data_IF_174983118859
#
_entry.id   IF_174983118859
#
_cell.length_a   1.000
_cell.length_b   1.000
_cell.length_c   1.000
_cell.angle_alpha   90.00
_cell.angle_beta   90.00
_cell.angle_gamma   90.00
#
_symmetry.space_group_name_H-M   'P 1'
#
loop_
_entity.id
_entity.type
_entity.pdbx_description
1 polymer ?
#
# COMPACT_ATOMS: atom_id res chain seq x y z
N UNK A 1 27.52 16.70 4.57
CA UNK A 1 26.64 16.38 5.85
C UNK A 1 27.89 16.67 6.48
N UNK A 2 26.48 17.26 7.64
CA UNK A 2 27.63 18.23 8.83
C UNK A 2 26.21 18.88 9.79
N UNK A 3 25.95 18.16 10.70
CA UNK A 3 24.75 18.90 11.55
C UNK A 3 24.85 19.19 12.63
N UNK A 4 25.29 20.40 12.58
CA UNK A 4 25.49 21.55 13.98
C UNK A 4 24.45 20.77 14.63
N UNK A 5 24.29 20.37 15.42
CA UNK A 5 23.08 20.72 17.09
C UNK A 5 23.00 19.03 18.21
N UNK A 6 23.12 18.11 17.11
CA UNK A 6 22.93 16.77 18.15
C UNK A 6 24.66 15.82 17.61
N UNK A 7 25.19 15.72 19.20
CA UNK A 7 26.18 14.73 18.71
C UNK A 7 26.93 13.45 17.78
N UNK A 8 25.52 13.22 17.85
CA UNK A 8 25.68 11.37 16.92
C UNK A 8 25.95 11.74 15.21
N UNK A 9 25.89 12.96 14.63
CA UNK A 9 26.45 13.13 13.27
C UNK A 9 27.77 13.91 13.34
N UNK A 10 28.15 14.20 13.91
CA UNK A 10 29.63 14.35 14.55
C UNK A 10 30.48 13.09 14.99
N UNK A 11 30.29 12.56 15.97
CA UNK A 11 30.14 11.28 16.48
C UNK A 11 30.33 10.56 15.44
N UNK A 12 29.74 9.93 14.44
CA UNK A 12 29.45 9.17 13.73
C UNK A 12 30.41 9.20 12.35
N UNK A 13 30.54 10.67 11.98
CA UNK A 13 31.89 10.57 11.27
C UNK A 13 33.38 10.72 11.11
N UNK A 14 33.32 11.26 12.99
CA UNK A 14 34.71 11.07 13.61
C UNK A 14 35.01 9.22 13.49
N UNK A 15 34.16 8.78 14.00
CA UNK A 15 34.20 7.28 14.19
C UNK A 15 34.68 6.37 12.69
N UNK A 16 33.57 6.78 11.44
CA UNK A 16 34.20 6.40 10.39
C UNK A 16 35.28 6.78 9.48
N UNK A 17 35.63 8.09 9.67
CA UNK A 17 37.53 8.53 9.23
C UNK A 17 38.27 7.77 10.06
N UNK A 18 37.88 7.43 11.90
CA UNK A 18 38.59 6.67 12.54
C UNK A 18 38.69 5.01 12.10
N UNK A 19 37.83 4.87 11.88
CA UNK A 19 37.98 3.53 11.12
C UNK A 19 38.75 3.26 9.37
N UNK A 20 39.03 4.20 8.87
CA UNK A 20 39.25 4.12 7.69
C UNK A 20 41.27 4.76 8.16
N UNK A 21 41.61 5.62 9.16
CA UNK A 21 42.49 5.39 9.73
C UNK A 21 42.95 4.45 10.13
N UNK A 22 42.69 3.43 11.13
CA UNK A 22 42.99 2.65 12.07
C UNK A 22 43.24 1.27 10.52
N UNK A 23 42.49 1.10 9.81
CA UNK A 23 43.03 0.29 8.98
C UNK A 23 43.84 0.43 7.77
N UNK A 24 44.35 2.00 7.56
CA UNK A 24 45.24 2.17 6.38
C UNK A 24 46.36 2.86 7.80
N UNK A 25 46.44 2.35 9.23
CA UNK A 25 47.81 2.52 9.84
C UNK A 25 49.15 1.41 9.67
N UNK A 26 48.38 -0.20 8.92
CA UNK A 26 49.61 -0.59 9.02
C UNK A 26 50.21 -0.34 7.58
N UNK A 27 50.00 0.38 6.54
CA UNK A 27 50.50 1.09 5.70
C UNK A 27 51.33 1.86 5.57
N UNK A 28 50.32 3.09 6.56
CA UNK A 28 50.69 4.60 6.77
C UNK A 28 51.61 5.11 8.16
N UNK A 29 51.96 4.05 8.68
CA UNK A 29 52.49 3.92 9.83
C UNK A 29 54.19 4.99 9.79
N UNK A 30 54.95 4.40 8.32
CA UNK A 30 55.73 4.80 8.23
C UNK A 30 56.14 6.26 7.29
N UNK A 31 54.97 6.71 7.13
CA UNK A 31 54.56 7.65 5.87
C UNK A 31 54.43 9.30 6.77
N UNK A 32 53.61 8.95 7.82
CA UNK A 32 52.56 9.38 8.76
C UNK A 32 53.00 9.72 10.39
N UNK A 33 53.64 10.43 10.59
CA UNK A 33 54.74 10.54 12.21
C UNK A 33 53.84 10.63 13.42
N UNK A 34 52.53 11.68 12.46
CA UNK A 34 50.85 11.85 13.43
C UNK A 34 50.10 11.31 13.42
N UNK A 35 50.11 9.90 12.94
CA UNK A 35 48.97 8.98 12.65
C UNK A 35 48.26 8.49 13.67
N UNK A 36 48.86 7.54 14.35
CA UNK A 36 48.65 7.20 15.87
C UNK A 36 48.22 8.42 17.08
N UNK A 37 48.92 9.08 17.15
CA UNK A 37 48.54 10.39 18.21
C UNK A 37 46.75 10.89 17.10
N UNK A 38 46.72 10.74 16.01
CA UNK A 38 45.30 11.17 15.97
C UNK A 38 44.14 10.31 15.80
N UNK A 39 44.40 8.51 15.74
CA UNK A 39 43.26 7.72 15.97
C UNK A 39 42.86 7.88 17.72
N UNK A 40 44.40 8.15 18.41
CA UNK A 40 44.19 7.73 19.83
C UNK A 40 43.12 8.96 20.25
N UNK A 41 43.39 10.24 19.73
CA UNK A 41 42.40 11.64 19.96
C UNK A 41 40.84 11.35 19.40
N UNK A 42 41.18 10.96 18.76
CA UNK A 42 39.71 10.56 17.91
C UNK A 42 38.78 9.59 18.76
N UNK A 43 39.57 8.41 19.46
CA UNK A 43 39.00 6.89 19.77
C UNK A 43 38.49 7.53 20.96
N UNK A 44 39.38 8.52 21.55
CA UNK A 44 38.81 8.95 22.78
C UNK A 44 37.66 10.10 23.17
N UNK A 45 37.53 10.62 21.84
CA UNK A 45 36.04 11.48 21.63
C UNK A 45 35.27 10.92 21.14
N UNK A 46 35.34 9.86 20.67
CA UNK A 46 34.17 8.80 20.19
C UNK A 46 33.59 8.07 21.62
N UNK A 47 34.92 7.51 22.33
CA UNK A 47 34.37 6.83 23.57
C UNK A 47 33.54 7.71 24.03
N UNK A 48 33.81 8.78 24.87
CA UNK A 48 33.05 9.84 25.64
C UNK A 48 31.92 10.01 25.25
N UNK A 49 31.57 9.99 24.12
CA UNK A 49 30.47 10.31 23.75
C UNK A 49 29.08 9.11 23.45
N UNK A 50 30.15 7.77 23.40
CA UNK A 50 29.51 6.34 22.79
C UNK A 50 28.06 6.64 23.68
N UNK A 51 28.11 6.60 25.02
CA UNK A 51 26.97 6.70 25.87
C UNK A 51 25.90 7.50 25.42
N UNK A 52 25.65 8.60 24.67
CA UNK A 52 24.35 9.50 24.40
C UNK A 52 24.27 9.47 23.15
N UNK A 53 24.84 8.14 22.07
CA UNK A 53 24.27 8.29 21.03
C UNK A 53 22.99 7.23 21.01
N UNK A 54 21.98 7.67 20.29
CA UNK A 54 20.42 6.93 20.18
C UNK A 54 20.35 6.43 19.06
N UNK A 55 20.98 6.82 17.61
CA UNK A 55 20.63 6.37 16.31
C UNK A 55 21.49 5.47 16.29
N UNK A 56 21.18 3.93 16.01
CA UNK A 56 21.19 2.35 15.40
C UNK A 56 22.40 2.42 14.32
N UNK A 57 22.74 3.32 13.33
CA UNK A 57 23.63 3.46 12.74
C UNK A 57 25.04 4.15 13.13
N UNK A 58 24.55 5.32 14.07
CA UNK A 58 25.82 5.55 14.38
C UNK A 58 26.29 5.09 15.78
N UNK A 59 25.28 4.05 16.84
CA UNK A 59 25.24 3.12 17.51
C UNK A 59 26.15 2.25 16.76
N UNK A 60 26.23 1.23 15.61
CA UNK A 60 26.81 0.59 15.17
C UNK A 60 28.31 0.39 14.73
N UNK A 61 28.46 2.37 13.75
CA UNK A 61 29.65 2.44 13.35
C UNK A 61 30.69 2.93 14.15
N UNK A 62 30.38 3.42 15.41
CA UNK A 62 31.24 3.43 16.19
C UNK A 62 31.40 2.48 17.32
N UNK A 63 30.52 1.42 17.84
CA UNK A 63 31.22 0.10 18.16
C UNK A 63 32.00 -0.42 17.27
N UNK A 64 32.03 -0.26 16.22
CA UNK A 64 33.18 -0.86 15.20
C UNK A 64 34.42 -0.43 15.34
N UNK A 65 34.29 1.01 15.28
CA UNK A 65 35.47 1.93 15.25
C UNK A 65 35.96 1.46 16.70
N UNK A 66 35.55 1.43 17.99
CA UNK A 66 36.14 1.59 19.00
C UNK A 66 36.37 -0.33 19.30
N UNK A 67 35.87 -1.00 19.05
CA UNK A 67 36.19 -2.57 18.88
C UNK A 67 37.62 -2.56 17.51
N UNK A 68 37.91 -2.13 16.93
CA UNK A 68 38.64 -2.00 16.24
C UNK A 68 40.12 -1.49 17.03
N UNK A 69 40.08 -0.23 17.25
CA UNK A 69 40.54 0.39 18.45
C UNK A 69 41.38 -0.46 19.15
N UNK A 70 40.35 -1.45 20.22
CA UNK A 70 40.56 -2.45 21.24
C UNK A 70 40.31 -1.56 22.39
N UNK A 71 38.94 -0.33 22.35
CA UNK A 71 38.95 0.32 23.58
C UNK A 71 37.09 -0.04 23.62
N UNK A 72 36.53 -0.81 23.12
CA UNK A 72 34.88 -1.22 22.96
C UNK A 72 35.07 -2.10 24.47
N UNK A 73 34.70 -1.75 25.64
CA UNK A 73 34.70 -2.38 26.61
C UNK A 73 33.28 -2.67 27.33
N UNK A 74 32.15 -1.81 26.61
CA UNK A 74 31.08 -2.15 26.95
C UNK A 74 30.13 -2.66 25.40
N UNK A 75 29.87 -4.17 25.31
CA UNK A 75 28.58 -4.04 24.35
C UNK A 75 27.54 -4.00 24.48
N UNK A 76 26.75 -3.74 25.52
CA UNK A 76 25.31 -3.91 26.04
C UNK A 76 24.89 -2.79 24.88
N UNK A 77 25.17 -1.69 24.74
CA UNK A 77 24.81 -0.58 23.52
C UNK A 77 25.08 -1.56 22.02
N UNK A 78 25.95 -2.05 21.61
CA UNK A 78 26.04 -2.95 20.56
C UNK A 78 25.17 -3.67 20.33
N UNK A 79 24.66 -4.13 21.25
CA UNK A 79 23.49 -5.38 21.30
C UNK A 79 22.24 -4.93 21.36
N UNK A 80 21.75 -3.54 21.64
CA UNK A 80 20.91 -3.19 21.79
C UNK A 80 20.60 -2.82 20.35
N UNK A 81 20.95 -2.16 19.42
CA UNK A 81 20.91 -2.77 17.96
C UNK A 81 21.03 -3.80 17.25
N UNK A 82 21.61 -4.43 17.76
CA UNK A 82 21.56 -6.32 17.12
C UNK A 82 20.13 -6.77 17.27
N UNK A 83 19.57 -6.87 18.12
CA UNK A 83 18.26 -7.88 18.84
C UNK A 83 16.82 -7.75 18.10
N UNK A 84 16.77 -6.02 17.66
CA UNK A 84 15.27 -6.01 16.77
C UNK A 84 15.28 -5.45 15.59
N UNK A 85 16.33 -4.89 15.23
CA UNK A 85 16.92 -3.90 14.04
C UNK A 85 17.43 -4.51 12.61
N UNK A 86 18.16 -5.30 12.94
CA UNK A 86 19.44 -5.88 12.01
C UNK A 86 18.29 -6.50 10.71
N UNK A 87 16.84 -7.18 10.83
CA UNK A 87 16.21 -7.32 9.68
C UNK A 87 15.25 -5.88 8.63
N UNK A 88 15.72 -4.89 9.43
CA UNK A 88 15.02 -3.90 9.31
C UNK A 88 15.51 -2.29 8.64
N UNK A 89 17.32 -2.37 9.40
CA UNK A 89 17.58 -1.55 9.06
C UNK A 89 18.34 -1.26 7.90
N UNK A 90 19.03 -0.31 6.97
CA UNK A 90 19.71 -0.08 5.78
C UNK A 90 20.76 -1.24 5.84
N UNK A 91 21.13 -1.64 4.62
CA UNK A 91 22.04 -2.60 4.45
C UNK A 91 23.33 -2.10 4.71
N UNK A 92 23.53 -1.12 5.08
CA UNK A 92 25.07 -0.26 5.88
C UNK A 92 25.43 -0.24 7.09
N UNK A 93 24.16 -0.15 7.81
CA UNK A 93 23.85 -0.64 9.33
C UNK A 93 24.08 -1.97 9.24
N UNK A 94 23.19 -3.03 9.11
CA UNK A 94 23.30 -4.04 9.05
C UNK A 94 24.88 -4.76 8.66
N UNK A 95 25.69 -4.66 8.03
CA UNK A 95 26.61 -4.53 7.61
C UNK A 95 28.12 -4.36 8.94
N UNK A 96 27.91 -3.03 9.53
CA UNK A 96 28.56 -2.28 10.70
C UNK A 96 28.46 -3.02 11.70
N UNK A 97 26.96 -3.42 12.01
CA UNK A 97 26.43 -4.14 13.20
C UNK A 97 27.60 -5.76 13.38
N UNK A 98 27.24 -6.23 12.01
CA UNK A 98 28.24 -7.77 11.69
C UNK A 98 29.74 -7.39 12.36
N UNK A 99 30.37 -6.47 11.59
CA UNK A 99 31.87 -6.21 11.24
C UNK A 99 31.62 -5.95 13.06
N UNK A 100 30.96 -5.50 13.33
CA UNK A 100 31.60 -4.65 15.12
C UNK A 100 31.26 -5.60 16.00
N UNK A 101 30.15 -6.53 15.74
CA UNK A 101 30.24 -7.89 16.53
C UNK A 101 31.54 -8.86 16.32
N UNK A 102 31.67 -9.29 15.39
CA UNK A 102 32.97 -10.25 14.70
C UNK A 102 33.98 -9.64 15.52
N UNK A 103 34.64 -8.22 15.16
CA UNK A 103 35.81 -7.86 15.31
C UNK A 103 36.05 -7.83 17.67
N UNK A 104 34.58 -7.20 18.15
CA UNK A 104 33.94 -7.39 19.47
C UNK A 104 34.73 -8.67 20.14
N UNK A 105 34.22 -10.11 19.26
CA UNK A 105 34.79 -11.35 19.67
C UNK A 105 35.91 -11.48 19.54
N UNK A 106 36.82 -10.90 18.35
CA UNK A 106 38.01 -11.22 18.52
C UNK A 106 38.93 -10.48 19.63
N UNK A 107 38.75 -9.66 19.79
CA UNK A 107 39.07 -8.62 20.61
C UNK A 107 39.50 -9.04 22.24
N UNK A 108 38.46 -10.10 22.74
CA UNK A 108 37.94 -10.38 23.96
C UNK A 108 39.24 -11.69 24.36
N UNK A 109 40.26 -11.21 25.01
CA UNK A 109 41.02 -12.59 25.28
C UNK A 109 40.69 -13.43 26.24
N UNK A 110 39.74 -13.25 26.85
CA UNK A 110 38.57 -14.36 27.39
C UNK A 110 37.95 -15.13 26.65
N UNK A 111 38.09 -16.24 25.78
CA UNK A 111 37.28 -17.03 25.22
C UNK A 111 36.32 -17.47 26.20
N UNK A 112 35.53 -17.33 27.23
CA UNK A 112 34.28 -17.61 27.56
C UNK A 112 34.32 -19.42 27.35
N UNK A 113 34.57 -20.41 28.00
CA UNK A 113 34.14 -21.68 27.76
C UNK A 113 32.45 -21.42 27.10
N UNK A 114 32.32 -21.49 25.99
CA UNK A 114 30.49 -21.31 25.77
C UNK A 114 29.80 -22.29 26.30
N UNK A 115 29.21 -22.40 27.13
CA UNK A 115 28.51 -23.88 28.29
C UNK A 115 26.93 -23.01 28.37
N UNK A 116 25.97 -23.13 27.46
CA UNK A 116 25.15 -22.74 27.88
C UNK A 116 23.88 -23.65 27.75
N UNK A 117 23.30 -24.29 28.92
CA UNK A 117 22.20 -25.05 29.33
C UNK A 117 20.61 -23.81 28.89
N UNK A 118 19.79 -24.09 28.15
CA UNK A 118 18.65 -23.07 27.76
C UNK A 118 17.77 -24.38 28.10
N UNK A 119 16.63 -23.98 29.10
CA UNK A 119 15.41 -24.75 29.01
C UNK A 119 14.26 -23.56 28.69
N UNK A 120 13.43 -24.07 27.59
CA UNK A 120 12.13 -23.21 26.75
C UNK A 120 11.05 -23.74 27.14
N UNK A 121 10.10 -23.21 28.63
CA UNK A 121 9.03 -24.16 28.61
C UNK A 121 8.15 -23.20 28.16
N UNK A 122 7.46 -23.40 27.31
CA UNK A 122 5.78 -23.24 26.74
C UNK A 122 4.95 -23.73 27.27
N UNK A 123 3.62 -22.66 27.28
CA UNK A 123 2.41 -23.11 28.13
C UNK A 123 1.90 -23.96 27.22
N UNK A 124 1.73 -24.27 26.33
CA UNK A 124 1.19 -25.28 26.02
C UNK A 124 1.98 -27.23 25.81
N UNK A 125 3.04 -26.95 25.99
CA UNK A 125 3.97 -28.41 26.25
C UNK A 125 4.26 -28.49 27.76
N UNK A 126 3.69 -30.05 27.49
CA UNK A 126 3.70 -30.73 29.19
C UNK A 126 5.08 -30.16 29.76
N UNK A 127 6.16 -30.67 28.80
CA UNK A 127 7.77 -31.00 29.06
C UNK A 127 8.75 -29.57 28.49
N UNK A 128 9.71 -29.10 29.06
CA UNK A 128 10.67 -28.14 28.70
C UNK A 128 11.48 -28.70 27.56
N UNK A 129 11.61 -27.74 26.72
CA UNK A 129 12.88 -28.17 25.78
C UNK A 129 13.37 -27.47 25.94
N UNK A 130 14.67 -28.58 26.03
CA UNK A 130 16.38 -27.92 26.70
C UNK A 130 17.35 -27.80 25.15
N UNK A 131 18.26 -26.86 25.29
CA UNK A 131 19.13 -27.06 24.49
C UNK A 131 20.79 -26.76 25.04
N UNK A 132 21.62 -27.37 25.01
CA UNK A 132 22.88 -27.39 25.37
C UNK A 132 23.82 -26.43 24.26
N UNK A 133 24.27 -25.26 24.20
CA UNK A 133 25.48 -24.52 23.43
C UNK A 133 26.67 -24.77 23.87
N UNK A 134 27.77 -25.39 23.21
CA UNK A 134 28.71 -25.13 23.37
C UNK A 134 29.55 -25.09 22.16
N UNK A 135 31.04 -25.25 22.60
CA UNK A 135 31.76 -24.94 21.47
C UNK A 135 31.63 -26.07 20.32
N UNK A 136 31.26 -27.09 20.83
CA UNK A 136 31.41 -28.45 19.80
C UNK A 136 30.14 -27.37 18.65
N UNK A 137 28.86 -26.94 19.04
CA UNK A 137 27.80 -26.82 18.44
C UNK A 137 27.41 -25.39 18.24
N UNK A 138 28.12 -24.30 18.51
CA UNK A 138 27.83 -22.83 18.24
C UNK A 138 27.56 -22.31 17.28
N UNK A 139 27.24 -23.06 15.91
CA UNK A 139 27.34 -22.52 14.30
C UNK A 139 25.76 -23.37 14.11
N UNK A 140 25.75 -24.64 14.90
CA UNK A 140 24.32 -24.93 14.77
C UNK A 140 23.15 -24.58 15.43
N UNK A 141 22.12 -23.54 14.49
CA UNK A 141 21.35 -22.64 14.73
C UNK A 141 20.25 -23.82 15.40
N UNK A 142 19.01 -23.16 16.70
CA UNK A 142 18.20 -23.60 16.51
C UNK A 142 17.29 -23.04 16.74
N UNK A 143 15.90 -23.44 15.95
CA UNK A 143 14.65 -22.91 16.41
C UNK A 143 13.74 -23.96 17.03
N UNK A 144 12.55 -23.26 17.81
CA UNK A 144 11.41 -23.93 17.91
C UNK A 144 10.28 -22.84 17.26
N UNK A 145 9.33 -23.13 17.11
CA UNK A 145 8.10 -22.82 16.77
C UNK A 145 7.14 -22.95 17.28
N UNK A 146 6.95 -21.16 17.62
CA UNK A 146 5.89 -21.05 18.72
C UNK A 146 4.62 -19.90 17.95
N UNK A 147 3.76 -20.78 17.67
CA UNK A 147 2.30 -20.43 16.78
C UNK A 147 2.14 -19.38 17.49
N UNK A 148 2.38 -17.68 17.76
CA UNK A 148 2.02 -16.93 18.64
C UNK A 148 1.00 -16.32 17.22
N UNK A 149 -0.25 -16.48 17.67
CA UNK A 149 -1.20 -15.25 16.68
C UNK A 149 -0.87 -14.36 16.92
N UNK A 150 0.17 -13.94 15.80
CA UNK A 150 0.24 -12.18 15.30
C UNK A 150 -0.83 -11.83 15.42
N UNK A 151 -1.55 -11.27 16.58
CA UNK A 151 -2.37 -9.89 16.17
C UNK A 151 -1.61 -9.31 15.27
N UNK A 152 -1.54 -8.79 13.93
CA UNK A 152 -1.13 -7.58 13.82
C UNK A 152 -2.08 -6.78 13.66
N UNK A 153 -2.04 -5.76 15.39
CA UNK A 153 -2.48 -5.27 15.22
C UNK A 153 -2.32 -3.29 13.96
N UNK A 154 -3.25 -4.23 12.80
CA UNK A 154 -3.82 -3.28 11.65
C UNK A 154 -4.01 -1.89 12.44
N UNK A 155 -3.24 -1.46 13.21
CA UNK A 155 -3.60 0.28 13.34
C UNK A 155 -4.32 0.46 11.51
N UNK A 156 -4.98 0.37 11.27
CA UNK A 156 -5.75 0.78 9.75
C UNK A 156 -5.66 2.52 10.84
N UNK A 157 -4.70 3.36 11.17
CA UNK A 157 -4.15 4.26 10.61
C UNK A 157 -3.47 4.13 9.07
N UNK A 158 -4.93 4.16 8.07
CA UNK A 158 -4.10 5.12 6.70
C UNK A 158 -3.31 5.66 7.22
N UNK A 159 -1.43 5.44 7.23
CA UNK A 159 -0.56 6.14 7.47
C UNK A 159 -0.77 7.35 6.91
N UNK A 160 -1.34 8.51 6.89
CA UNK A 160 -1.33 9.77 6.35
C UNK A 160 0.13 9.75 6.71
N UNK A 161 0.74 9.70 5.55
CA UNK A 161 1.97 9.79 4.98
C UNK A 161 2.64 11.35 5.84
N UNK A 162 2.84 11.26 7.10
CA UNK A 162 3.00 12.13 7.68
C UNK A 162 4.60 12.28 7.89
N UNK A 163 5.52 11.74 7.23
CA UNK A 163 6.56 12.15 7.19
C UNK A 163 6.86 13.13 5.54
N UNK A 164 6.09 13.10 5.01
CA UNK A 164 6.03 13.74 3.75
C UNK A 164 4.51 14.25 3.17
N UNK A 165 4.34 15.72 2.78
CA UNK A 165 3.43 16.07 1.88
C UNK A 165 3.57 15.67 0.75
N UNK A 166 3.20 14.74 0.29
CA UNK A 166 3.27 14.06 -1.16
C UNK A 166 1.67 13.73 -2.04
N UNK A 167 1.98 13.99 -3.25
CA UNK A 167 0.79 13.87 -4.04
C UNK A 167 1.42 13.68 -5.57
N UNK A 168 0.85 13.03 -6.25
CA UNK A 168 0.63 12.34 -7.50
C UNK A 168 -0.04 12.26 -8.14
N UNK A 169 0.02 12.92 -9.51
CA UNK A 169 -1.02 13.22 -10.90
C UNK A 169 -0.54 12.67 -11.96
N UNK A 170 -1.65 11.59 -12.69
CA UNK A 170 -1.74 10.69 -14.24
C UNK A 170 -2.40 11.54 -14.79
N UNK A 171 -1.81 11.77 -16.02
CA UNK A 171 -2.86 12.39 -16.94
C UNK A 171 -2.59 11.88 -18.79
N UNK A 172 -3.69 11.11 -19.07
CA UNK A 172 -3.53 10.80 -20.61
C UNK A 172 -2.55 12.04 -21.67
N UNK A 173 -1.87 11.77 -22.30
CA UNK A 173 -1.10 13.05 -23.14
C UNK A 173 -1.30 12.65 -24.49
N UNK A 174 -2.17 12.49 -24.78
CA UNK A 174 -2.67 11.82 -27.11
C UNK A 174 -1.78 12.64 -27.52
N UNK A 175 -1.30 14.17 -27.20
CA UNK A 175 -0.72 14.34 -28.37
C UNK A 175 0.99 14.73 -28.29
N UNK A 176 1.75 13.83 -27.19
CA UNK A 176 2.96 13.57 -27.23
C UNK A 176 3.25 12.54 -27.98
N UNK A 177 4.51 12.89 -28.55
CA UNK A 177 5.82 12.14 -29.56
C UNK A 177 5.50 11.11 -29.18
N UNK A 178 5.19 9.83 -29.46
CA UNK A 178 5.02 8.05 -28.86
C UNK A 178 6.14 7.24 -29.56
N UNK A 179 6.97 6.31 -28.88
CA UNK A 179 7.68 5.62 -29.73
C UNK A 179 6.85 4.88 -31.21
N UNK A 180 6.86 4.24 -31.83
CA UNK A 180 5.97 3.65 -32.79
C UNK A 180 5.29 2.80 -32.45
N UNK A 181 5.97 1.68 -31.60
CA UNK A 181 5.00 0.73 -30.60
C UNK A 181 4.30 0.79 -29.85
N UNK A 182 4.17 1.86 -29.31
CA UNK A 182 3.33 2.20 -28.03
C UNK A 182 1.98 2.61 -28.38
N UNK A 183 0.96 2.02 -27.73
CA UNK A 183 -0.58 2.52 -27.67
C UNK A 183 -0.93 3.56 -27.49
N UNK A 184 -0.65 4.11 -26.26
CA UNK A 184 -0.68 5.39 -25.91
C UNK A 184 -0.01 6.20 -24.61
N UNK A 185 0.18 7.00 -24.13
CA UNK A 185 1.21 7.78 -23.14
C UNK A 185 0.47 8.93 -22.22
N UNK A 186 0.94 8.38 -21.14
CA UNK A 186 0.59 9.34 -19.82
C UNK A 186 1.51 9.89 -19.91
N UNK A 187 1.46 11.26 -18.78
CA UNK A 187 1.99 11.71 -17.78
C UNK A 187 2.09 11.69 -16.37
N UNK A 188 3.18 11.19 -15.54
CA UNK A 188 3.00 11.31 -14.04
C UNK A 188 4.12 11.95 -13.64
N UNK A 189 3.26 12.72 -12.39
CA UNK A 189 4.07 13.57 -11.59
C UNK A 189 3.86 13.71 -10.58
N UNK A 190 4.78 13.83 -10.07
CA UNK A 190 5.33 13.25 -8.57
C UNK A 190 5.88 14.59 -7.85
N UNK A 191 5.02 15.11 -6.82
CA UNK A 191 5.29 16.15 -6.22
C UNK A 191 5.36 15.43 -4.03
N UNK A 192 7.05 16.07 -4.05
CA UNK A 192 7.20 15.73 -2.43
C UNK A 192 7.61 16.72 -1.38
N UNK A 193 7.74 17.06 -0.49
CA UNK A 193 8.06 17.79 0.52
C UNK A 193 8.15 16.73 1.68
N UNK A 194 9.89 16.87 1.98
CA UNK A 194 9.28 16.59 3.94
C UNK A 194 8.94 17.62 4.99
N UNK A 195 8.47 17.02 5.90
CA UNK A 195 7.63 17.84 6.97
C UNK A 195 8.48 17.64 8.31
N UNK A 196 9.73 17.20 8.37
CA UNK A 196 10.89 17.13 9.14
C UNK A 196 11.52 18.77 9.47
N UNK A 197 12.27 18.82 10.65
CA UNK A 197 13.00 20.48 10.79
C UNK A 197 14.52 20.20 9.91
N UNK A 198 15.00 19.36 8.61
CA UNK A 198 16.27 19.03 8.21
C UNK A 198 15.59 18.77 6.74
N UNK A 199 16.35 18.90 5.61
CA UNK A 199 16.32 18.06 4.57
C UNK A 199 16.60 16.54 4.65
N UNK A 200 16.17 15.63 3.95
CA UNK A 200 16.21 14.61 3.97
C UNK A 200 17.34 14.15 2.97
N UNK A 201 18.47 13.77 3.37
CA UNK A 201 19.42 13.11 2.63
C UNK A 201 19.25 11.82 1.75
N UNK A 202 19.36 11.33 0.79
CA UNK A 202 19.90 9.93 -0.22
C UNK A 202 18.46 9.29 0.04
N UNK A 203 16.91 10.22 -0.37
CA UNK A 203 16.20 9.54 -0.72
C UNK A 203 15.73 8.73 -2.18
N UNK A 204 15.12 7.85 -1.78
CA UNK A 204 14.52 6.63 -2.83
C UNK A 204 12.91 7.10 -3.06
N UNK A 205 12.61 7.03 -4.39
CA UNK A 205 11.32 7.30 -4.74
C UNK A 205 11.29 5.83 -5.65
N UNK A 206 10.67 4.77 -5.27
CA UNK A 206 10.29 3.50 -5.74
C UNK A 206 8.64 3.74 -6.64
N UNK A 207 8.70 3.32 -7.92
CA UNK A 207 7.66 3.95 -8.44
C UNK A 207 7.45 2.60 -9.52
N UNK A 208 6.19 2.45 -8.98
CA UNK A 208 5.79 0.96 -10.12
C UNK A 208 4.91 1.37 -11.18
N UNK A 209 4.83 0.73 -12.10
CA UNK A 209 4.17 1.53 -13.65
C UNK A 209 2.96 -0.10 -13.36
N UNK A 210 1.77 1.23 -13.72
CA UNK A 210 0.74 0.35 -14.39
C UNK A 210 0.81 -0.34 -14.92
N UNK A 211 -0.12 -1.53 -14.89
CA UNK A 211 0.35 -2.84 -15.83
C UNK A 211 0.30 -2.63 -17.22
N UNK A 212 1.43 -2.77 -18.13
CA UNK A 212 1.57 -2.91 -19.66
C UNK A 212 2.10 -1.42 -19.72
N UNK A 213 2.47 -0.30 -18.91
CA UNK A 213 2.90 0.72 -18.67
C UNK A 213 4.43 0.91 -18.79
N UNK A 214 5.45 1.44 -19.43
CA UNK A 214 6.92 1.55 -19.18
C UNK A 214 7.18 2.93 -19.23
N UNK A 215 8.06 3.60 -18.32
CA UNK A 215 8.80 5.25 -18.68
C UNK A 215 9.14 5.44 -19.65
N UNK A 216 9.45 6.81 -19.84
CA UNK A 216 9.86 6.99 -21.18
C UNK A 216 11.63 7.36 -20.50
N UNK A 217 12.63 6.61 -21.47
CA UNK A 217 14.38 6.66 -20.89
C UNK A 217 14.24 8.16 -21.18
N UNK A 218 14.02 8.76 -22.47
CA UNK A 218 14.64 9.95 -22.46
C UNK A 218 14.27 11.54 -21.63
N UNK A 219 13.24 11.18 -20.71
CA UNK A 219 12.70 12.58 -20.19
C UNK A 219 13.59 12.08 -19.12
N UNK A 220 13.63 10.53 -17.94
CA UNK A 220 14.68 10.52 -16.99
C UNK A 220 15.98 10.93 -17.56
N UNK A 221 16.45 10.51 -18.54
CA UNK A 221 17.84 11.43 -18.85
C UNK A 221 17.35 12.36 -18.74
N UNK A 222 16.86 13.37 -19.25
CA UNK A 222 16.85 14.89 -18.61
C UNK A 222 16.57 15.20 -17.50
N UNK A 223 15.73 14.55 -16.75
CA UNK A 223 15.83 14.83 -15.19
C UNK A 223 17.21 14.58 -14.73
N UNK A 224 18.19 13.32 -15.13
CA UNK A 224 19.45 12.97 -14.52
C UNK A 224 20.32 13.92 -15.09
N UNK A 225 20.69 14.29 -16.11
CA UNK A 225 21.47 15.51 -16.77
C UNK A 225 21.10 16.88 -17.08
N UNK A 226 20.24 17.16 -16.71
CA UNK A 226 19.90 18.70 -16.72
C UNK A 226 20.70 19.43 -15.60
N UNK A 227 20.42 21.05 -16.12
CA UNK A 227 21.25 21.55 -15.06
C UNK A 227 20.91 21.95 -13.54
N UNK A 228 19.75 21.58 -13.05
CA UNK A 228 19.23 21.31 -11.89
C UNK A 228 19.15 20.27 -11.08
N UNK A 229 19.74 19.05 -12.06
CA UNK A 229 19.81 17.67 -11.28
C UNK A 229 19.34 17.32 -10.49
N UNK A 230 17.59 17.28 -10.98
CA UNK A 230 16.65 16.77 -10.15
C UNK A 230 16.78 15.27 -9.73
N UNK A 231 17.63 14.77 -10.50
CA UNK A 231 17.80 12.92 -10.09
C UNK A 231 19.24 12.77 -10.11
N UNK A 232 19.70 11.60 -8.92
CA UNK A 232 21.02 11.91 -8.85
C UNK A 232 21.48 10.17 -10.47
N UNK A 233 20.23 9.34 -9.89
CA UNK A 233 20.27 7.65 -10.94
C UNK A 233 18.85 7.40 -10.87
N UNK A 234 18.45 6.67 -12.02
CA UNK A 234 17.58 5.83 -12.07
C UNK A 234 17.74 4.18 -12.81
N UNK A 235 16.75 3.78 -12.26
CA UNK A 235 17.12 2.22 -12.66
C UNK A 235 15.51 1.69 -12.82
N UNK A 236 15.45 0.44 -14.07
CA UNK A 236 14.45 0.36 -14.62
C UNK A 236 14.42 -0.87 -14.41
N UNK A 237 13.83 -1.73 -13.28
CA UNK A 237 14.04 -3.35 -12.92
C UNK A 237 13.04 -3.45 -13.63
N UNK A 238 13.44 -4.62 -14.68
CA UNK A 238 12.14 -5.56 -15.04
C UNK A 238 12.00 -6.92 -14.46
N UNK A 239 11.46 -6.82 -13.03
CA UNK A 239 11.47 -7.51 -12.06
C UNK A 239 10.66 -8.97 -12.77
N UNK A 240 10.55 -10.33 -12.19
CA UNK A 240 10.14 -11.26 -12.37
C UNK A 240 8.40 -11.60 -12.49
N UNK A 241 7.84 -10.31 -12.39
CA UNK A 241 6.32 -9.95 -12.30
C UNK A 241 6.26 -9.22 -13.07
N UNK A 242 5.09 -9.25 -13.94
CA UNK A 242 5.17 -8.31 -15.12
C UNK A 242 4.79 -6.86 -15.44
N UNK A 243 4.98 -6.05 -13.76
CA UNK A 243 5.03 -4.66 -13.37
C UNK A 243 6.84 -4.06 -13.29
N UNK A 244 7.04 -3.06 -14.79
CA UNK A 244 8.42 -2.77 -14.65
C UNK A 244 8.19 -1.46 -13.41
N UNK A 245 9.41 -1.73 -12.25
CA UNK A 245 9.20 -1.02 -11.65
C UNK A 245 10.74 0.01 -11.74
N UNK A 246 10.13 1.66 -11.13
CA UNK A 246 11.46 2.48 -11.58
C UNK A 246 11.80 3.13 -9.97
N UNK A 247 13.17 3.14 -10.06
CA UNK A 247 13.71 3.44 -8.65
C UNK A 247 14.38 4.64 -9.24
N UNK A 248 14.31 5.72 -8.60
CA UNK A 248 14.90 6.94 -8.75
C UNK A 248 15.69 7.45 -7.39
N UNK A 249 16.82 7.54 -7.11
CA UNK A 249 17.76 8.50 -6.23
C UNK A 249 17.59 9.60 -6.18
N UNK A 250 17.25 10.38 -5.20
CA UNK A 250 17.55 11.38 -5.16
C UNK A 250 18.64 12.17 -4.35
N UNK A 251 19.15 12.86 -4.00
CA UNK A 251 20.69 13.37 -3.56
C UNK A 251 19.41 14.05 -1.86
N UNK A 252 18.80 14.38 -2.12
CA UNK A 252 17.62 15.19 -0.95
C UNK A 252 16.71 15.24 -1.37
N UNK A 253 15.77 15.49 -0.68
CA UNK A 253 14.68 15.89 -0.04
C UNK A 253 14.18 17.14 0.40
N UNK A 254 14.05 17.88 -0.28
CA UNK A 254 13.87 19.68 1.15
C UNK A 254 12.37 19.36 2.02
N UNK A 255 12.75 20.48 2.80
CA UNK A 255 11.77 20.23 4.06
C UNK A 255 11.11 21.90 3.80
N UNK A 256 11.83 22.83 3.31
CA UNK A 256 11.35 24.37 3.21
C UNK A 256 10.43 24.14 1.46
N UNK A 257 10.71 23.90 0.84
CA UNK A 257 9.94 23.52 -0.58
C UNK A 257 9.98 22.26 -1.24
N UNK A 258 8.49 22.86 -1.91
CA UNK A 258 8.61 21.25 -2.64
C UNK A 258 8.61 21.21 -4.15
N UNK A 259 8.97 19.61 -4.55
CA UNK A 259 10.13 19.36 -5.60
C UNK A 259 8.83 18.49 -6.32
N UNK A 260 8.91 18.22 -7.22
CA UNK A 260 7.69 17.70 -8.49
C UNK A 260 8.97 17.14 -9.60
N UNK A 261 8.56 16.11 -9.59
CA UNK A 261 9.46 14.99 -10.48
C UNK A 261 8.20 14.77 -11.81
N UNK A 262 8.46 15.00 -13.29
CA UNK A 262 7.68 14.79 -14.29
C UNK A 262 8.07 13.91 -15.67
N UNK A 263 7.60 12.89 -15.89
CA UNK A 263 8.04 12.31 -16.98
C UNK A 263 6.77 11.63 -17.43
N UNK A 264 7.34 11.18 -18.78
CA UNK A 264 5.75 10.56 -19.53
C UNK A 264 6.33 8.77 -19.16
N UNK A 265 5.05 7.78 -19.63
CA UNK A 265 5.28 6.42 -19.10
C UNK A 265 4.16 6.21 -21.15
N UNK A 266 4.82 5.10 -21.85
CA UNK A 266 3.69 4.51 -22.70
C UNK A 266 3.40 3.48 -22.31
N UNK A 267 2.13 3.23 -23.00
CA UNK A 267 1.35 1.60 -23.21
C UNK A 267 2.11 1.23 -24.11
N UNK A 268 2.24 -0.34 -24.17
CA UNK A 268 3.12 -1.11 -25.10
C UNK A 268 1.92 -2.16 -25.07
N UNK A 269 0.75 -2.68 -24.23
CA UNK A 269 -0.06 -3.89 -24.20
C UNK A 269 -1.53 -3.48 -23.80
N UNK A 270 -2.68 -3.67 -24.30
CA UNK A 270 -3.29 -3.58 -23.29
C UNK A 270 -4.35 -4.20 -22.77
N UNK A 271 -4.49 -3.69 -21.67
CA UNK A 271 -4.67 -4.93 -20.45
C UNK A 271 -6.51 -4.29 -20.39
N UNK A 272 -7.42 -5.75 -20.14
CA UNK A 272 -9.08 -5.88 -19.98
C UNK A 272 -9.22 -4.64 -18.76
N UNK A 273 -8.34 -4.61 -17.37
CA UNK A 273 -8.32 -3.94 -16.47
C UNK A 273 -6.53 -3.52 -15.42
N UNK A 274 -7.01 -2.01 -16.25
CA UNK A 274 -5.47 -1.30 -15.51
C UNK A 274 -5.14 -1.58 -14.33
N UNK A 275 -4.40 -2.45 -13.91
CA UNK A 275 -4.15 -1.95 -12.37
C UNK A 275 -3.24 -0.61 -11.40
N UNK A 276 -3.69 0.25 -10.76
CA UNK A 276 -2.87 1.03 -9.80
C UNK A 276 -1.74 0.77 -10.17
N UNK A 277 -0.66 2.37 -10.76
CA UNK A 277 0.69 2.35 -10.19
C UNK A 277 0.69 3.10 -9.03
N UNK A 278 2.16 2.65 -8.24
CA UNK A 278 2.21 2.56 -7.06
C UNK A 278 3.59 3.62 -6.61
N UNK A 279 3.67 4.89 -6.04
CA UNK A 279 4.81 5.87 -5.67
C UNK A 279 5.37 5.54 -4.38
N UNK A 280 6.35 5.03 -3.83
CA UNK A 280 6.69 4.62 -2.22
C UNK A 280 8.14 5.31 -2.67
N UNK A 281 8.19 6.61 -1.38
CA UNK A 281 9.21 7.09 -0.75
C UNK A 281 9.89 6.97 0.34
N UNK A 282 10.97 7.12 0.91
CA UNK A 282 11.81 6.76 1.88
C UNK A 282 13.05 6.82 1.76
N UNK A 283 13.59 7.16 3.16
CA UNK A 283 15.17 7.57 3.34
C UNK A 283 15.92 6.17 3.41
N UNK A 284 16.77 6.30 2.58
CA UNK A 284 17.76 4.91 2.67
C UNK A 284 18.17 4.59 3.87
N UNK A 285 18.22 5.04 4.55
CA UNK A 285 19.06 5.10 6.02
C UNK A 285 18.03 4.38 6.96
N UNK A 286 16.65 4.90 6.99
CA UNK A 286 15.49 5.02 7.78
C UNK A 286 14.28 4.78 7.23
N UNK A 287 14.31 3.25 6.42
CA UNK A 287 13.07 3.20 5.75
C UNK A 287 11.92 3.29 6.31
N UNK A 288 11.73 2.68 7.55
CA UNK A 288 10.82 1.93 8.46
C UNK A 288 10.11 3.42 8.98
N UNK A 289 11.08 4.44 9.42
CA UNK A 289 10.62 5.95 9.48
C UNK A 289 9.71 6.74 8.71
N UNK A 290 10.17 6.55 7.53
CA UNK A 290 10.09 7.46 6.43
C UNK A 290 9.06 6.43 5.72
N UNK A 291 8.94 5.39 5.11
CA UNK A 291 8.12 5.18 4.20
C UNK A 291 6.79 5.44 3.90
N UNK A 292 6.50 6.00 2.70
CA UNK A 292 5.41 6.65 3.22
C UNK A 292 4.96 6.08 0.95
N UNK A 293 3.65 5.34 1.08
CA UNK A 293 3.11 5.11 -0.39
C UNK A 293 1.91 5.75 -1.01
N UNK A 294 1.94 5.97 -2.20
CA UNK A 294 0.33 6.64 -3.12
C UNK A 294 0.31 5.64 -4.16
N UNK A 295 -0.75 5.39 -4.31
CA UNK A 295 -1.69 4.74 -6.00
C UNK A 295 -1.46 6.08 -6.61
N UNK A 296 -1.58 5.94 -7.52
CA UNK A 296 -2.13 6.60 -9.09
C UNK A 296 -2.90 5.45 -9.79
N UNK A 297 -3.92 6.59 -10.59
CA UNK A 297 -4.09 5.95 -11.73
C UNK A 297 -4.37 7.40 -12.63
N UNK A 298 -5.11 6.73 -14.83
CA UNK A 298 -5.59 7.73 -15.20
C UNK A 298 -6.66 8.40 -15.07
N UNK A 299 -7.95 8.24 -13.83
CA UNK A 299 -8.57 8.62 -13.93
C UNK A 299 -8.86 8.66 -12.12
N UNK A 300 -9.48 10.07 -11.91
CA UNK A 300 -9.40 10.58 -10.64
C UNK A 300 -10.62 9.89 -9.63
N UNK A 301 -10.38 9.12 -8.76
CA UNK A 301 -11.29 8.42 -7.76
C UNK A 301 -11.25 6.89 -7.88
N UNK A 302 -9.98 6.20 -9.15
CA UNK A 302 -9.49 5.24 -9.52
C UNK A 302 -8.37 4.17 -8.89
N UNK A 303 -8.25 5.19 -7.42
CA UNK A 303 -6.81 4.79 -7.00
C UNK A 303 -7.20 4.01 -6.04
N UNK A 304 -8.41 4.44 -5.00
CA UNK A 304 -9.13 3.65 -4.39
C UNK A 304 -9.84 1.99 -5.13
N UNK A 305 -9.13 0.97 -4.80
CA UNK A 305 -9.55 -0.38 -5.73
C UNK A 305 -11.24 -0.28 -5.23
N UNK A 306 -12.03 -0.89 -6.14
CA UNK A 306 -13.40 -0.65 -6.70
C UNK A 306 -13.40 -1.46 -5.39
N UNK A 307 -14.09 -0.94 -3.96
CA UNK A 307 -14.34 -0.95 -2.52
C UNK A 307 -14.71 -0.16 -2.35
N UNK A 308 -16.20 -0.92 -1.59
CA UNK A 308 -17.57 -0.08 -0.94
C UNK A 308 -16.75 -0.40 0.16
N UNK A 309 -16.78 0.46 1.08
CA UNK A 309 -16.83 0.37 2.53
C UNK A 309 -17.74 1.13 3.25
N UNK A 310 -18.27 0.28 4.42
CA UNK A 310 -19.19 0.68 5.16
C UNK A 310 -18.82 0.80 6.89
N UNK A 311 -18.11 1.59 7.79
CA UNK A 311 -17.34 1.51 8.26
C UNK A 311 -15.83 0.48 8.23
N UNK A 312 -15.61 -0.68 8.87
CA UNK A 312 -14.30 -1.44 8.55
C UNK A 312 -14.73 -2.66 7.65
N UNK A 313 -16.00 -2.54 7.39
CA UNK A 313 -15.93 -3.77 6.31
C UNK A 313 -16.18 -3.13 4.66
N UNK A 314 -15.47 -3.60 4.13
CA UNK A 314 -15.39 -3.00 3.03
C UNK A 314 -15.56 -4.66 1.88
N UNK A 315 -16.34 -4.47 0.73
CA UNK A 315 -16.14 -5.30 -0.29
C UNK A 315 -16.06 -4.98 -1.62
N UNK A 316 -14.98 -6.06 -2.23
CA UNK A 316 -14.82 -6.00 -3.65
C UNK A 316 -16.08 -5.23 -4.34
N UNK A 317 -15.89 -4.28 -5.64
CA UNK A 317 -16.50 -4.01 -6.70
C UNK A 317 -16.26 -3.98 -7.69
N UNK A 318 -14.88 -4.37 -7.52
CA UNK A 318 -14.43 -4.25 -9.12
C UNK A 318 -15.24 -5.90 -10.28
N UNK A 319 -16.26 -5.10 -11.46
CA UNK A 319 -16.57 -6.14 -11.98
C UNK A 319 -17.62 -4.82 -12.93
N UNK A 320 -18.52 -5.55 -13.48
CA UNK A 320 -19.51 -4.82 -14.41
C UNK A 320 -20.49 -4.33 -13.68
N UNK A 321 -21.24 -3.27 -13.53
CA UNK A 321 -21.88 -2.58 -12.85
C UNK A 321 -23.52 -2.98 -12.39
N UNK A 322 -24.00 -3.60 -13.63
CA UNK A 322 -25.19 -4.11 -13.58
C UNK A 322 -24.80 -6.01 -14.74
N UNK A 323 -25.78 -6.80 -14.12
CA UNK A 323 -26.22 -7.85 -14.75
C UNK A 323 -26.93 -7.67 -16.35
N UNK A 324 -27.62 -6.36 -16.27
CA UNK A 324 -28.12 -6.08 -17.89
C UNK A 324 -27.24 -4.70 -18.23
N UNK A 325 -26.27 -5.21 -19.40
CA UNK A 325 -25.97 -4.08 -20.02
C UNK A 325 -25.88 -3.85 -21.75
N UNK A 326 -26.86 -4.48 -21.94
CA UNK A 326 -26.71 -4.39 -23.54
C UNK A 326 -28.65 -4.05 -23.90
N UNK A 327 -28.16 -2.10 -24.36
CA UNK A 327 -29.31 -2.12 -25.07
C UNK A 327 -29.87 -2.43 -25.51
N UNK A 328 -29.34 -2.95 -26.67
CA UNK A 328 -29.51 -3.61 -27.89
C UNK A 328 -30.71 -5.08 -27.99
N UNK A 329 -30.24 -5.62 -26.77
CA UNK A 329 -31.21 -6.85 -25.94
C UNK A 329 -32.21 -6.81 -25.38
N UNK A 330 -33.75 -6.72 -25.92
CA UNK A 330 -34.95 -6.92 -25.09
C UNK A 330 -34.61 -8.29 -24.27
N UNK A 331 -35.27 -8.13 -22.93
CA UNK A 331 -35.56 -9.54 -22.52
C UNK A 331 -37.26 -9.42 -22.03
N UNK A 332 -37.53 -10.75 -22.16
CA UNK A 332 -38.91 -11.15 -21.92
C UNK A 332 -38.80 -11.05 -20.51
N UNK A 333 -40.43 -11.05 -19.85
CA UNK A 333 -40.60 -11.40 -18.45
C UNK A 333 -39.96 -12.95 -18.12
N UNK A 334 -40.45 -13.76 -18.93
CA UNK A 334 -39.30 -15.69 -18.81
C UNK A 334 -37.77 -15.51 -18.01
N UNK A 335 -37.15 -14.45 -18.82
CA UNK A 335 -35.90 -14.10 -19.07
C UNK A 335 -35.57 -13.47 -17.77
N UNK A 336 -36.11 -12.56 -17.47
CA UNK A 336 -36.01 -11.80 -16.22
C UNK A 336 -36.52 -12.31 -14.49
N UNK A 337 -37.46 -13.80 -15.00
CA UNK A 337 -37.65 -14.00 -14.33
C UNK A 337 -36.57 -15.22 -13.32
N UNK A 338 -35.80 -15.53 -14.84
CA UNK A 338 -35.27 -16.79 -14.35
C UNK A 338 -33.84 -16.08 -14.19
N UNK A 339 -33.47 -15.57 -14.53
CA UNK A 339 -32.44 -14.17 -13.53
C UNK A 339 -32.47 -13.94 -12.10
N UNK A 340 -34.16 -13.45 -11.88
CA UNK A 340 -34.36 -12.95 -10.41
C UNK A 340 -34.21 -14.18 -9.71
N UNK A 341 -34.44 -15.56 -10.05
CA UNK A 341 -34.52 -16.83 -9.47
C UNK A 341 -33.23 -17.64 -9.62
N UNK A 342 -32.13 -16.98 -10.36
CA UNK A 342 -30.86 -17.45 -10.06
C UNK A 342 -30.22 -17.87 -8.62
N UNK A 343 -29.30 -19.24 -8.73
CA UNK A 343 -28.89 -19.38 -7.25
C UNK A 343 -28.64 -18.43 -6.70
N UNK A 344 -28.37 -18.14 -5.35
CA UNK A 344 -27.57 -16.79 -4.46
C UNK A 344 -28.86 -15.11 -5.03
N UNK A 345 -29.94 -14.69 -5.69
CA UNK A 345 -30.65 -14.05 -5.52
C UNK A 345 -31.24 -14.42 -4.11
N UNK A 346 -31.61 -12.96 -4.06
CA UNK A 346 -32.42 -13.02 -2.45
C UNK A 346 -33.54 -12.52 -2.82
N UNK A 347 -33.67 -10.94 -3.03
CA UNK A 347 -34.88 -10.12 -3.26
C UNK A 347 -35.42 -9.32 -4.97
N UNK A 348 -36.33 -9.08 -4.39
CA UNK A 348 -36.74 -8.76 -6.11
C UNK A 348 -38.07 -7.45 -5.64
N UNK A 349 -37.64 -5.89 -5.71
CA UNK A 349 -38.44 -4.99 -5.24
C UNK A 349 -38.62 -4.10 -6.56
N UNK A 350 -40.09 -3.20 -5.96
CA UNK A 350 -40.28 -2.05 -6.77
C UNK A 350 -39.87 -1.28 -5.95
N UNK A 351 -39.11 0.07 -6.49
CA UNK A 351 -38.26 1.17 -5.41
C UNK A 351 -38.46 2.45 -6.46
N UNK A 352 -39.18 3.66 -6.02
CA UNK A 352 -39.08 5.05 -6.27
C UNK A 352 -37.95 5.53 -5.60
N UNK A 353 -36.92 6.13 -6.30
CA UNK A 353 -35.65 6.91 -6.09
C UNK A 353 -36.29 8.39 -5.53
N UNK A 354 -35.74 8.88 -4.32
CA UNK A 354 -36.39 10.08 -3.61
C UNK A 354 -34.97 10.50 -3.63
N UNK A 355 -33.81 10.71 -2.98
CA UNK A 355 -32.65 11.33 -3.16
C UNK A 355 -31.66 10.39 -3.43
N UNK A 356 -30.11 11.07 -3.80
CA UNK A 356 -29.16 10.77 -4.68
C UNK A 356 -28.05 11.80 -3.66
N UNK A 357 -27.33 10.76 -3.55
CA UNK A 357 -25.91 11.62 -2.84
C UNK A 357 -24.30 11.16 -3.74
N UNK A 358 -24.17 12.30 -3.96
CA UNK A 358 -22.80 11.75 -4.59
C UNK A 358 -22.03 12.05 -3.91
N UNK A 359 -20.37 11.15 -3.79
CA UNK A 359 -19.29 11.28 -3.10
C UNK A 359 -18.20 10.58 -3.95
N UNK A 360 -16.65 10.56 -3.77
CA UNK A 360 -15.99 10.39 -4.43
C UNK A 360 -16.06 9.11 -4.53
N UNK A 361 -16.32 7.80 -3.64
CA UNK A 361 -15.89 6.64 -3.94
C UNK A 361 -16.79 6.03 -4.45
N UNK A 362 -18.28 6.35 -3.25
CA UNK A 362 -19.46 5.38 -3.98
C UNK A 362 -20.88 6.45 -3.81
N UNK A 363 -21.41 6.35 -5.01
CA UNK A 363 -22.83 7.36 -4.47
C UNK A 363 -24.18 6.37 -4.06
N UNK A 364 -25.12 7.22 -2.67
CA UNK A 364 -25.78 6.54 -2.08
C UNK A 364 -27.02 7.10 -2.67
N UNK A 365 -27.78 6.11 -3.15
CA UNK A 365 -29.58 6.19 -3.47
C UNK A 365 -30.22 5.84 -2.42
N UNK A 366 -31.27 6.96 -1.95
CA UNK A 366 -32.16 6.57 -1.18
C UNK A 366 -33.64 6.21 -1.80
N UNK A 367 -33.87 5.05 -1.80
CA UNK A 367 -35.20 4.51 -2.39
C UNK A 367 -36.20 4.26 -1.56
N UNK A 368 -37.27 4.56 -1.72
CA UNK A 368 -39.02 4.09 -1.17
C UNK A 368 -39.02 3.04 -2.01
N UNK A 369 -39.07 1.30 -1.00
CA UNK A 369 -39.72 0.47 -1.32
C UNK A 369 -40.91 0.95 -1.37
N UNK A 370 -41.61 0.45 -2.93
CA UNK A 370 -43.06 0.48 -2.69
C UNK A 370 -43.81 -0.93 -2.64
N UNK A 371 -43.34 -1.67 -3.23
CA UNK A 371 -43.54 -3.49 -3.91
C UNK A 371 -42.31 -4.23 -3.42
N UNK A 372 -42.86 -5.11 -2.50
CA UNK A 372 -42.08 -6.28 -2.61
C UNK A 372 -42.98 -7.82 -3.62
N UNK A 373 -42.12 -8.11 -4.44
CA UNK A 373 -42.31 -9.55 -5.22
C UNK A 373 -41.91 -10.58 -4.80
N UNK A 374 -40.34 -10.70 -4.28
CA UNK A 374 -39.63 -11.53 -3.54
C UNK A 374 -38.97 -10.97 -2.15
N UNK A 375 -39.16 -11.27 -1.01
CA UNK A 375 -38.57 -11.29 0.37
C UNK A 375 -37.12 -12.27 0.25
N UNK A 376 -36.34 -11.16 0.71
CA UNK A 376 -35.46 -11.15 1.18
C UNK A 376 -35.21 -11.35 2.40
N UNK A 377 -33.71 -11.10 2.63
CA UNK A 377 -32.99 -10.73 3.92
C UNK A 377 -34.02 -10.14 4.87
N UNK A 378 -34.10 -8.56 3.92
CA UNK A 378 -34.83 -7.84 4.64
C UNK A 378 -36.25 -8.00 4.85
N UNK A 379 -37.30 -8.45 6.14
CA UNK A 379 -38.29 -9.40 5.84
C UNK A 379 -39.81 -8.21 5.74
N UNK A 380 -39.12 -7.12 6.42
CA UNK A 380 -39.71 -5.65 6.45
C UNK A 380 -39.56 -4.63 5.79
N UNK A 381 -39.29 -5.01 4.05
CA UNK A 381 -39.17 -4.21 3.26
C UNK A 381 -40.10 -2.90 2.73
N UNK A 382 -41.22 -3.24 3.22
CA UNK A 382 -42.24 -3.03 2.15
C UNK A 382 -42.15 -1.77 2.90
N UNK A 383 -42.48 -0.06 2.12
CA UNK A 383 -43.02 1.50 2.11
C UNK A 383 -41.77 1.80 3.07
N UNK A 384 -40.49 1.04 3.43
CA UNK A 384 -39.40 1.80 4.11
C UNK A 384 -38.40 2.62 3.01
N UNK A 385 -37.75 3.29 3.76
CA UNK A 385 -36.89 3.61 3.02
C UNK A 385 -35.07 3.00 3.34
N UNK A 386 -34.74 2.60 2.37
CA UNK A 386 -33.64 1.49 2.01
C UNK A 386 -32.31 2.64 1.20
N UNK A 387 -30.97 2.42 1.57
CA UNK A 387 -29.98 2.72 0.67
C UNK A 387 -29.51 2.13 -0.02
N UNK A 388 -29.34 2.41 -1.55
CA UNK A 388 -28.39 1.61 -2.43
C UNK A 388 -27.53 2.72 -2.41
N UNK A 389 -26.09 1.22 -2.77
CA UNK A 389 -24.49 2.33 -2.89
C UNK A 389 -24.46 1.38 -3.71
N UNK A 390 -23.63 2.28 -5.19
CA UNK A 390 -22.89 1.90 -6.33
C UNK A 390 -21.78 2.80 -6.56
N UNK A 391 -20.46 2.12 -6.96
CA UNK A 391 -19.39 2.65 -7.03
C UNK A 391 -19.37 3.95 -8.25
N UNK A 392 -18.53 4.78 -7.91
CA UNK A 392 -19.01 6.04 -8.72
C UNK A 392 -18.60 5.82 -10.23
N UNK A 393 -17.76 5.01 -10.93
CA UNK A 393 -17.88 4.17 -12.12
C UNK A 393 -19.26 4.05 -12.68
N UNK A 394 -19.84 3.44 -11.97
CA UNK A 394 -21.48 3.02 -12.28
C UNK A 394 -22.54 4.06 -12.56
N UNK A 395 -22.27 5.41 -12.07
CA UNK A 395 -22.85 6.40 -12.00
C UNK A 395 -23.75 6.73 -13.60
N UNK A 396 -22.46 6.55 -14.73
CA UNK A 396 -23.27 6.58 -16.14
C UNK A 396 -23.66 5.64 -16.77
N UNK A 397 -23.75 4.39 -15.67
CA UNK A 397 -24.42 2.53 -16.31
C UNK A 397 -25.76 2.99 -15.47
N UNK A 398 -26.11 3.73 -14.55
CA UNK A 398 -27.16 3.23 -13.89
C UNK A 398 -28.45 4.75 -14.31
N UNK A 399 -27.76 5.65 -14.85
CA UNK A 399 -29.03 6.86 -15.04
C UNK A 399 -30.10 7.29 -14.06
N UNK A 400 -29.68 6.71 -12.82
CA UNK A 400 -31.12 7.29 -11.92
C UNK A 400 -31.74 8.39 -11.84
N UNK A 401 -33.09 8.92 -11.70
CA UNK A 401 -33.75 9.59 -12.15
C UNK A 401 -34.49 10.33 -10.83
N UNK A 402 -34.21 10.92 -10.48
CA UNK A 402 -35.45 11.42 -9.03
C UNK A 402 -37.07 11.02 -9.42
N UNK A 403 -37.37 10.47 -8.55
CA UNK A 403 -38.65 10.38 -8.69
C UNK A 403 -39.38 9.38 -9.81
N UNK A 404 -38.57 8.56 -10.31
CA UNK A 404 -39.07 7.34 -10.73
C UNK A 404 -38.89 6.05 -10.28
N UNK A 405 -39.79 4.95 -10.85
CA UNK A 405 -39.86 3.83 -10.29
C UNK A 405 -38.48 2.60 -10.98
N UNK A 406 -38.39 1.38 -10.29
CA UNK A 406 -37.23 1.01 -11.16
C UNK A 406 -37.63 -0.91 -10.40
N UNK A 407 -37.23 -1.79 -11.18
CA UNK A 407 -37.47 -2.75 -10.59
C UNK A 407 -35.55 -3.16 -10.18
N UNK A 408 -35.65 -3.35 -9.22
CA UNK A 408 -34.24 -3.82 -8.70
C UNK A 408 -34.47 -5.06 -7.94
N UNK A 409 -33.32 -5.95 -8.28
CA UNK A 409 -33.24 -7.33 -7.62
C UNK A 409 -31.75 -7.88 -7.83
N UNK A 410 -31.38 -8.38 -6.75
CA UNK A 410 -29.49 -8.71 -6.05
C UNK A 410 -29.51 -10.40 -5.53
N UNK A 411 -28.21 -9.99 -5.31
CA UNK A 411 -27.59 -11.32 -4.74
C UNK A 411 -27.60 -10.75 -3.16
N UNK A 412 -27.89 -12.19 -2.12
CA UNK A 412 -27.83 -11.90 -0.72
C UNK A 412 -26.60 -11.46 0.05
N UNK A 413 -25.05 -11.60 -0.61
CA UNK A 413 -24.33 -11.02 -0.57
C UNK A 413 -24.19 -9.41 -0.21
N UNK A 414 -25.08 -9.11 -1.28
CA UNK A 414 -25.35 -7.65 -1.14
C UNK A 414 -25.97 -6.70 -0.48
N UNK A 415 -26.49 -7.09 0.40
CA UNK A 415 -27.10 -6.59 1.79
C UNK A 415 -26.54 -6.94 3.05
N UNK A 416 -26.14 -5.69 3.54
CA UNK A 416 -25.03 -5.46 4.48
C UNK A 416 -26.54 -5.33 5.72
N UNK A 417 -26.16 -5.65 6.79
CA UNK A 417 -27.38 -4.77 8.03
C UNK A 417 -26.35 -3.32 8.87
N UNK A 418 -26.85 -2.95 9.02
CA UNK A 418 -26.20 -1.51 9.56
C UNK A 418 -26.03 -1.57 11.15
N UNK A 419 -27.31 -1.31 10.90
CA UNK A 419 -28.14 -1.19 12.99
C UNK A 419 -29.34 -1.03 13.28
N UNK A 420 -29.82 -1.32 14.07
CA UNK A 420 -31.17 -1.03 13.91
C UNK A 420 -32.13 -1.61 13.38
N UNK A 421 -31.84 -3.12 12.44
CA UNK A 421 -33.13 -3.72 12.00
C UNK A 421 -32.78 -2.46 10.49
N UNK A 422 -32.10 -1.90 9.97
CA UNK A 422 -31.62 -0.79 8.78
C UNK A 422 -30.74 -2.20 7.84
N UNK A 423 -31.63 -1.69 6.49
CA UNK A 423 -30.55 -2.73 5.56
C UNK A 423 -30.09 -1.69 4.59
N UNK A 424 -28.73 -2.01 4.37
CA UNK A 424 -27.74 -1.27 3.24
C UNK A 424 -27.75 -2.11 1.66
N UNK A 425 -28.24 -1.70 0.69
CA UNK A 425 -28.07 -2.60 -0.70
C UNK A 425 -26.94 -2.35 -1.30
N UNK A 426 -26.43 -3.74 -1.99
CA UNK A 426 -24.75 -2.86 -2.56
C UNK A 426 -25.54 -3.40 -4.24
N UNK A 427 -24.96 -2.33 -5.29
CA UNK A 427 -25.36 -2.11 -6.72
C UNK A 427 -24.68 -2.72 -7.49
N UNK A 428 -24.10 -4.13 -8.05
CA UNK A 428 -22.73 -4.18 -8.62
C UNK A 428 -23.01 -5.43 -9.71
N UNK A 429 -22.53 -6.15 -10.29
CA UNK A 429 -22.09 -7.25 -11.40
C UNK A 429 -23.48 -8.51 -11.08
N UNK A 430 -23.87 -8.30 -10.20
CA UNK A 430 -25.18 -10.00 -9.83
C UNK A 430 -26.56 -8.96 -9.33
N UNK A 431 -26.32 -7.45 -9.57
CA UNK A 431 -27.82 -6.78 -9.48
C UNK A 431 -27.96 -6.41 -10.47
N UNK A 432 -29.72 -6.43 -11.01
CA UNK A 432 -30.36 -5.23 -11.91
C UNK A 432 -30.78 -4.79 -11.32
N UNK A 433 -30.82 -3.82 -12.40
CA UNK A 433 -31.43 -2.82 -12.59
C UNK A 433 -32.56 -2.23 -13.68
N UNK A 434 -33.73 -1.95 -13.93
CA UNK A 434 -34.36 -1.44 -14.98
C UNK A 434 -35.13 -0.28 -14.77
N UNK A 435 -35.73 0.50 -15.31
CA UNK A 435 -37.08 1.60 -15.17
C UNK A 435 -38.17 1.23 -15.21
N UNK A 436 -38.78 1.40 -13.99
CA UNK A 436 -40.26 0.77 -14.70
C UNK A 436 -41.36 2.08 -15.15
N UNK A 437 -41.90 2.15 -16.32
CA UNK A 437 -42.70 3.32 -16.53
C UNK A 437 -43.84 3.57 -15.92
N UNK A 438 -44.26 4.79 -15.30
CA UNK A 438 -45.72 5.15 -14.63
C UNK A 438 -46.81 4.77 -15.83
N UNK A 439 -48.00 4.93 -15.02
CA UNK A 439 -49.20 4.53 -15.65
C UNK A 439 -49.60 5.89 -16.85
N UNK A 440 -49.11 6.96 -16.88
CA UNK A 440 -49.00 7.50 -18.36
C UNK A 440 -48.36 6.92 -19.74
N UNK A 441 -46.81 6.92 -19.18
CA UNK A 441 -45.83 6.29 -20.17
C UNK A 441 -46.06 4.96 -20.49
N UNK A 442 -47.44 4.17 -19.35
CA UNK A 442 -47.44 3.11 -20.48
C UNK A 442 -48.66 3.10 -21.53
N UNK A 443 -49.00 4.10 -21.66
CA UNK A 443 -50.37 4.15 -22.81
C UNK A 443 -49.20 4.81 -23.95
N UNK A 444 -48.73 4.90 -23.88
CA UNK A 444 -47.35 5.08 -25.05
C UNK A 444 -47.00 3.55 -25.77
N UNK A 445 -47.54 3.38 -26.93
CA UNK A 445 -47.01 2.35 -27.87
C UNK A 445 -45.88 1.72 -27.88
N UNK A 446 -44.78 2.52 -27.39
CA UNK A 446 -43.68 2.27 -27.53
C UNK A 446 -43.56 1.42 -26.11
N UNK A 447 -44.03 1.77 -25.18
CA UNK A 447 -43.39 1.16 -23.22
C UNK A 447 -45.04 0.31 -23.10
N UNK A 448 -45.99 0.24 -23.72
CA UNK A 448 -46.82 -1.02 -23.47
C UNK A 448 -46.26 -2.02 -23.39
N UNK A 449 -45.61 -2.72 -24.61
CA UNK A 449 -45.16 -4.39 -23.90
C UNK A 449 -44.60 -3.98 -22.92
N UNK A 450 -43.38 -3.72 -22.38
CA UNK A 450 -42.59 -3.44 -21.74
C UNK A 450 -42.96 -3.37 -19.89
N UNK A 451 -44.45 -2.36 -20.00
CA UNK A 451 -45.10 -2.73 -18.87
C UNK A 451 -45.60 -3.56 -19.20
N UNK A 452 -46.42 -4.57 -19.75
CA UNK A 452 -46.70 -5.73 -19.82
C UNK A 452 -46.05 -6.80 -18.72
N UNK A 453 -44.91 -7.10 -19.67
CA UNK A 453 -43.92 -7.72 -19.29
C UNK A 453 -43.67 -7.54 -17.70
N UNK A 454 -43.41 -6.19 -17.23
CA UNK A 454 -43.33 -6.61 -15.94
C UNK A 454 -44.01 -6.32 -14.68
N UNK A 455 -45.89 -6.53 -15.42
CA UNK A 455 -46.81 -6.90 -14.73
C UNK A 455 -46.68 -7.81 -14.56
N UNK A 456 -46.77 -9.30 -16.03
CA UNK A 456 -46.66 -11.13 -16.13
C UNK A 456 -45.99 -11.04 -14.87
N UNK A 457 -44.28 -10.86 -14.86
CA UNK A 457 -43.36 -10.92 -13.87
C UNK A 457 -43.27 -10.61 -12.68
N UNK A 458 -44.01 -9.64 -12.27
CA UNK A 458 -44.56 -9.44 -10.82
C UNK A 458 -45.50 -10.12 -9.92
N UNK A 459 -46.79 -10.52 -11.15
CA UNK A 459 -47.81 -11.60 -10.94
C UNK A 459 -46.97 -12.89 -10.56
N UNK A 460 -46.46 -13.16 -11.70
CA UNK A 460 -45.19 -14.56 -11.33
C UNK A 460 -44.85 -14.84 -10.34
N UNK A 461 -43.44 -14.00 -10.19
CA UNK A 461 -42.82 -14.18 -9.30
C UNK A 461 -43.58 -14.16 -7.55
N UNK A 462 -44.53 -13.37 -7.62
CA UNK A 462 -45.30 -13.02 -6.50
C UNK A 462 -46.23 -14.53 -6.47
N UNK A 463 -46.76 -15.01 -7.36
CA UNK A 463 -47.94 -16.23 -7.25
C UNK A 463 -46.47 -17.53 -7.18
N UNK A 464 -46.08 -17.98 -7.84
CA UNK A 464 -45.41 -19.21 -8.16
C UNK A 464 -44.15 -19.39 -7.45
N UNK A 465 -43.42 -18.30 -7.08
CA UNK A 465 -42.45 -17.70 -6.99
C UNK A 465 -41.22 -18.21 -7.62
N UNK A 466 -39.62 -18.54 -7.00
CA UNK A 466 -39.01 -19.32 -8.31
C UNK A 466 -39.43 -20.75 -7.69
N UNK A 467 -39.85 -21.69 -9.05
CA UNK A 467 -39.89 -23.33 -9.05
C UNK A 467 -38.32 -23.87 -8.87
N UNK A 468 -38.13 -25.16 -8.35
CA UNK A 468 -37.30 -25.70 -8.46
C UNK A 468 -36.76 -26.22 -9.82
#
# INVERSE_FOLDING_TARGET
GGLAGSSDPDVAITAFVTIALVESQKYCNDYVSNLQLSIDKATQFISEHYGKLTRPHSIALTSYALARAGKLHDSTKLMSVATDRVGSASEKTTVMVFEALAKYQEARENKMALEMDISVQLPERKDPTKYRLNLQNNLNARSDEVTAVYYEIVTEKESECNPFNFTITARDEPHVKRPDNALGTMSVEICFKYRGDKDLTMSIVDVTMMTGYSPDVDDLKRLQNGVDRYISQFEINKGANDKGTLIIYLDKISHTEEECLKFNAHRYFEVGLLQPGSVTIYDYYSPKETRCTKFYHTVAGDHLYGRICQGDVCRCSEGNCLMSQDPAKSYSALERKEKACETGMDYVYKATLLETQYANDFDRYVMRITNVFKNGTDENAKDQKRTFISHVKCREALKFKKGLDYIIFGSFNDVWQTAANTYTYIIGSRSWVEWWPNKRECQNEEYEELCDDFYSLSEDITMFGCGK
#
